data_IF_463384511773
#
_entry.id   IF_463384511773
#
_cell.length_a   1.000
_cell.length_b   1.000
_cell.length_c   1.000
_cell.angle_alpha   90.00
_cell.angle_beta   90.00
_cell.angle_gamma   90.00
#
_symmetry.space_group_name_H-M   'P 1'
#
loop_
_entity.id
_entity.type
_entity.pdbx_description
1 polymer ?
#
# COMPACT_ATOMS: atom_id res chain seq x y z
N UNK A 1 -45.53 -60.39 12.09
CA UNK A 1 -44.29 -60.15 13.05
C UNK A 1 -43.32 -59.23 13.12
N UNK A 2 -42.95 -58.27 14.11
CA UNK A 2 -42.79 -56.86 13.80
C UNK A 2 -41.06 -57.08 13.91
N UNK A 3 -40.28 -56.61 13.19
CA UNK A 3 -38.64 -55.85 13.36
C UNK A 3 -38.39 -54.77 12.77
N UNK A 4 -38.46 -54.20 14.05
CA UNK A 4 -38.03 -52.69 14.53
C UNK A 4 -36.20 -52.86 14.14
N UNK A 5 -35.83 -52.24 13.00
CA UNK A 5 -34.07 -51.88 12.43
C UNK A 5 -34.25 -50.56 13.07
N UNK A 6 -33.68 -50.37 14.10
CA UNK A 6 -32.94 -48.96 14.50
C UNK A 6 -31.64 -48.83 13.82
N UNK A 7 -31.01 -47.77 12.72
CA UNK A 7 -29.24 -47.94 12.54
C UNK A 7 -29.56 -45.99 12.68
N UNK A 8 -28.56 -45.73 12.83
CA UNK A 8 -28.54 -44.41 13.62
C UNK A 8 -27.87 -43.16 13.14
N UNK A 9 -28.12 -42.15 13.36
CA UNK A 9 -27.72 -40.39 12.99
C UNK A 9 -26.14 -40.65 12.74
N UNK A 10 -25.59 -40.91 11.82
CA UNK A 10 -24.08 -40.27 11.61
C UNK A 10 -24.54 -38.72 11.54
N UNK A 11 -24.37 -38.04 13.10
CA UNK A 11 -23.82 -36.38 13.22
C UNK A 11 -22.77 -36.31 12.48
N UNK A 12 -22.68 -35.88 10.88
CA UNK A 12 -21.28 -34.94 9.78
C UNK A 12 -21.55 -33.86 10.94
N UNK A 13 -20.69 -33.50 12.11
CA UNK A 13 -19.62 -32.78 12.35
C UNK A 13 -19.31 -31.96 11.38
N UNK A 14 -19.55 -31.00 11.07
CA UNK A 14 -19.35 -29.63 9.58
C UNK A 14 -18.45 -28.54 10.60
N UNK A 15 -16.98 -29.19 10.66
CA UNK A 15 -16.39 -28.17 11.36
C UNK A 15 -16.40 -27.08 10.94
N UNK A 16 -17.09 -25.72 11.39
CA UNK A 16 -17.04 -24.60 11.01
C UNK A 16 -15.38 -24.41 11.17
N UNK A 17 -14.81 -23.85 10.09
CA UNK A 17 -13.50 -23.40 9.82
C UNK A 17 -13.59 -22.31 10.76
N UNK A 18 -13.74 -21.65 11.11
CA UNK A 18 -13.15 -19.71 11.05
C UNK A 18 -12.08 -19.64 9.83
N UNK A 19 -13.47 -19.10 8.97
CA UNK A 19 -12.91 -18.22 7.28
C UNK A 19 -13.28 -17.30 8.22
N UNK A 20 -11.38 -16.47 8.25
CA UNK A 20 -11.22 -15.24 8.21
C UNK A 20 -11.09 -14.73 6.91
N UNK A 21 -12.54 -14.23 6.62
CA UNK A 21 -12.66 -13.23 5.48
C UNK A 21 -11.83 -11.85 6.00
N UNK A 22 -10.49 -11.77 5.07
CA UNK A 22 -9.83 -10.14 5.26
C UNK A 22 -10.91 -9.24 4.93
N UNK A 23 -10.85 -8.41 5.45
CA UNK A 23 -11.34 -6.86 5.31
C UNK A 23 -11.08 -6.84 3.85
N UNK A 24 -12.47 -6.59 2.74
CA UNK A 24 -12.68 -5.83 1.73
C UNK A 24 -11.92 -4.66 2.06
N UNK A 25 -11.42 -3.36 1.13
CA UNK A 25 -11.43 -2.05 1.07
C UNK A 25 -12.00 -1.50 2.90
N UNK A 26 -11.27 -0.85 3.53
CA UNK A 26 -12.01 -0.68 4.66
C UNK A 26 -11.28 0.61 5.20
N UNK A 27 -12.14 1.41 5.97
CA UNK A 27 -11.72 2.37 6.36
C UNK A 27 -11.21 2.82 7.77
N UNK A 28 -10.01 3.52 7.36
CA UNK A 28 -9.19 3.69 8.66
C UNK A 28 -9.09 4.95 9.10
N UNK A 29 -9.51 5.11 10.28
CA UNK A 29 -9.31 6.71 10.68
C UNK A 29 -8.21 6.88 11.45
N UNK A 30 -6.82 7.58 11.38
CA UNK A 30 -5.64 7.40 11.71
C UNK A 30 -5.74 8.32 12.90
N UNK A 31 -5.71 8.23 14.49
CA UNK A 31 -5.60 9.45 15.29
C UNK A 31 -4.29 9.89 15.31
N UNK A 32 -3.27 9.34 14.62
CA UNK A 32 -2.09 10.55 14.52
C UNK A 32 -2.26 11.69 14.46
N UNK A 33 -2.89 11.21 12.80
CA UNK A 33 -2.68 12.39 11.62
C UNK A 33 -4.12 12.66 11.42
N UNK A 34 -5.29 12.24 11.63
CA UNK A 34 -6.58 13.01 11.77
C UNK A 34 -7.12 12.85 10.55
N UNK A 35 -6.22 11.78 9.60
CA UNK A 35 -6.98 11.49 8.22
C UNK A 35 -7.48 10.56 8.02
N UNK A 36 -8.30 10.23 7.13
CA UNK A 36 -9.07 8.76 7.02
C UNK A 36 -8.66 8.56 5.86
N UNK A 37 -8.33 7.26 6.07
CA UNK A 37 -7.46 6.50 4.72
C UNK A 37 -8.72 5.29 4.44
N UNK A 38 -8.52 4.68 2.84
CA UNK A 38 -8.83 3.20 2.46
C UNK A 38 -7.57 2.71 2.93
N UNK A 39 -8.08 1.07 2.97
CA UNK A 39 -6.98 0.28 3.95
C UNK A 39 -6.86 -0.74 3.01
N UNK A 40 -5.83 -1.43 2.53
CA UNK A 40 -5.79 -2.37 1.90
C UNK A 40 -4.36 -3.85 3.04
N UNK A 41 -4.92 -4.93 2.80
CA UNK A 41 -3.51 -6.03 3.61
C UNK A 41 -3.25 -6.55 2.73
N UNK A 42 -1.73 -6.86 2.51
CA UNK A 42 -1.03 -7.91 1.24
C UNK A 42 -0.38 -8.58 1.47
N UNK A 43 -0.63 -9.77 1.57
CA UNK A 43 0.17 -11.20 2.38
C UNK A 43 1.52 -11.32 1.33
N UNK A 44 2.61 -11.05 1.55
CA UNK A 44 3.98 -11.84 1.31
C UNK A 44 4.66 -12.93 1.28
N UNK A 45 3.93 -13.96 2.32
CA UNK A 45 4.65 -14.74 2.53
C UNK A 45 3.11 -15.49 3.21
N UNK A 46 3.46 -17.19 2.68
CA UNK A 46 2.10 -18.39 3.04
C UNK A 46 1.55 -18.26 4.59
N UNK A 47 2.54 -17.73 5.47
CA UNK A 47 2.20 -17.62 6.74
C UNK A 47 1.53 -16.46 7.36
N UNK A 48 0.92 -16.25 6.26
CA UNK A 48 0.18 -14.83 6.36
C UNK A 48 0.91 -13.04 6.78
N UNK A 49 2.21 -13.16 7.21
CA UNK A 49 2.84 -12.37 6.89
C UNK A 49 2.36 -11.28 5.82
N UNK A 50 2.20 -10.19 5.89
CA UNK A 50 1.90 -9.10 5.02
C UNK A 50 1.94 -7.50 5.71
N UNK A 51 2.16 -6.67 4.63
CA UNK A 51 1.83 -4.90 4.54
C UNK A 51 0.40 -4.68 4.04
N UNK A 52 0.55 -3.65 5.26
CA UNK A 52 -0.98 -2.39 5.35
C UNK A 52 -0.46 -1.35 4.19
N UNK A 53 -1.37 -1.22 2.92
CA UNK A 53 -1.09 0.09 2.66
C UNK A 53 -2.37 0.61 2.56
N UNK A 54 -2.58 2.17 2.97
CA UNK A 54 -3.32 3.11 2.98
C UNK A 54 -3.10 4.30 1.86
N UNK A 55 -4.01 4.50 1.73
CA UNK A 55 -4.28 5.68 0.96
C UNK A 55 -5.43 7.09 1.22
N UNK A 56 -5.11 8.05 1.26
CA UNK A 56 -5.83 9.14 1.73
C UNK A 56 -5.90 10.03 0.46
N UNK A 57 -7.36 10.65 0.17
CA UNK A 57 -7.43 11.56 -1.04
C UNK A 57 -8.07 13.00 -0.48
N UNK A 58 -7.91 13.96 -0.82
CA UNK A 58 -8.86 15.01 -0.91
C UNK A 58 -10.72 14.82 -1.75
N UNK A 59 -11.31 15.17 -1.00
CA UNK A 59 -12.88 15.07 -1.19
C UNK A 59 -13.36 15.81 -2.31
N UNK A 60 -12.39 17.16 -2.57
CA UNK A 60 -12.59 17.49 -3.64
C UNK A 60 -11.91 17.35 -4.96
N UNK A 61 -10.94 16.07 -5.05
CA UNK A 61 -10.05 15.84 -5.97
C UNK A 61 -11.10 15.71 -7.36
N UNK A 62 -10.74 16.26 -8.65
CA UNK A 62 -11.86 16.09 -10.06
C UNK A 62 -11.14 15.01 -10.84
N UNK A 63 -12.34 13.89 -11.24
CA UNK A 63 -11.82 12.75 -12.16
C UNK A 63 -11.05 13.42 -13.42
N UNK A 64 -9.94 12.79 -13.90
CA UNK A 64 -9.20 13.04 -15.17
C UNK A 64 -8.43 14.29 -14.94
N UNK A 65 -7.94 14.40 -13.56
CA UNK A 65 -7.16 15.22 -13.18
C UNK A 65 -5.70 15.32 -12.12
N UNK A 66 -4.41 15.61 -11.88
CA UNK A 66 -4.13 15.11 -10.87
C UNK A 66 -4.25 15.70 -9.53
N UNK A 67 -3.72 14.88 -8.85
CA UNK A 67 -4.43 15.68 -7.21
C UNK A 67 -3.40 14.70 -6.24
N UNK A 68 -3.11 15.44 -4.90
CA UNK A 68 -2.92 15.55 -3.71
C UNK A 68 -2.88 13.68 -3.35
N UNK A 69 -2.08 13.15 -3.13
CA UNK A 69 -2.89 11.46 -1.96
C UNK A 69 -1.65 11.97 -1.02
N UNK A 70 -2.11 11.19 0.13
CA UNK A 70 -1.16 10.67 1.68
C UNK A 70 -1.17 8.80 1.24
N UNK A 71 0.22 8.34 1.76
CA UNK A 71 0.43 7.05 1.64
C UNK A 71 0.82 6.60 3.02
N UNK A 72 0.20 5.77 3.27
CA UNK A 72 0.51 5.39 4.62
C UNK A 72 0.78 3.74 4.65
N UNK A 73 1.99 3.43 5.16
CA UNK A 73 2.72 1.87 4.82
C UNK A 73 2.88 1.42 6.23
N UNK A 74 2.33 0.32 6.63
CA UNK A 74 2.47 -0.83 7.96
C UNK A 74 3.63 -1.94 7.38
N UNK A 75 4.70 -2.18 7.49
CA UNK A 75 5.50 -2.56 6.90
C UNK A 75 6.29 -3.65 8.31
N UNK A 76 6.45 -5.13 7.87
CA UNK A 76 6.91 -5.70 9.25
C UNK A 76 8.22 -5.53 8.63
N UNK A 77 9.25 -5.93 10.46
CA UNK A 77 10.86 -5.49 10.67
C UNK A 77 11.39 -6.85 9.29
N UNK A 78 11.12 -7.91 9.07
CA UNK A 78 11.83 -8.21 7.97
C UNK A 78 11.85 -8.39 6.83
N UNK A 79 11.23 -7.19 6.41
CA UNK A 79 10.94 -6.80 5.17
C UNK A 79 12.44 -5.86 4.68
N UNK A 80 12.80 -6.05 3.79
CA UNK A 80 14.25 -5.25 3.23
C UNK A 80 13.88 -4.40 2.47
N UNK A 81 13.13 -4.10 1.67
CA UNK A 81 12.21 -2.82 0.92
C UNK A 81 10.88 -3.56 0.66
N UNK A 82 9.88 -2.75 0.32
CA UNK A 82 8.60 -2.67 0.22
C UNK A 82 8.33 -1.78 -0.87
N UNK A 83 7.45 -2.08 -2.32
CA UNK A 83 6.96 -1.29 -3.58
C UNK A 83 5.75 -1.01 -3.32
N UNK A 84 5.03 -0.11 -3.96
CA UNK A 84 3.81 0.29 -4.06
C UNK A 84 3.87 0.71 -5.34
N UNK A 85 2.99 0.19 -6.66
CA UNK A 85 2.98 1.05 -8.24
C UNK A 85 1.94 1.61 -7.82
N UNK A 86 1.35 2.85 -8.51
CA UNK A 86 0.39 3.68 -8.64
C UNK A 86 -0.08 3.44 -9.25
N UNK A 87 -0.18 2.57 -11.20
CA UNK A 87 -0.03 1.94 -12.23
C UNK A 87 -0.98 0.96 -11.85
N UNK A 88 -0.70 -0.36 -10.95
CA UNK A 88 -1.08 -1.37 -10.95
C UNK A 88 -0.07 -2.51 -11.21
N UNK A 89 1.11 -1.91 -11.86
CA UNK A 89 2.11 -2.67 -12.86
C UNK A 89 3.28 -2.07 -12.33
N UNK A 90 4.35 -3.11 -13.30
CA UNK A 90 5.86 -2.37 -12.51
C UNK A 90 6.31 -1.30 -13.16
N UNK A 91 5.78 -1.61 -14.96
CA UNK A 91 6.79 -0.42 -15.94
C UNK A 91 5.66 0.60 -15.89
N UNK A 92 6.14 1.66 -16.23
CA UNK A 92 5.26 2.72 -17.04
C UNK A 92 3.76 3.22 -16.14
N UNK A 93 4.61 3.56 -14.73
CA UNK A 93 3.93 4.69 -13.83
C UNK A 93 4.59 4.51 -12.93
N UNK A 94 4.11 6.00 -11.88
CA UNK A 94 4.99 6.07 -10.52
C UNK A 94 4.96 4.94 -9.59
N UNK A 95 6.44 4.58 -9.26
CA UNK A 95 6.51 3.33 -8.32
C UNK A 95 7.65 4.17 -6.75
N UNK A 96 6.91 4.27 -5.48
CA UNK A 96 7.37 3.98 -4.20
C UNK A 96 7.79 2.67 -3.94
N UNK A 97 9.52 3.46 -3.79
CA UNK A 97 10.09 1.86 -2.97
C UNK A 97 10.41 2.49 -1.48
N UNK A 98 10.11 2.13 -0.78
CA UNK A 98 10.18 2.43 0.93
C UNK A 98 10.73 0.83 1.78
N UNK A 99 11.54 1.35 2.81
CA UNK A 99 13.00 0.66 3.37
C UNK A 99 13.08 1.27 4.48
N UNK A 100 13.63 1.17 5.58
CA UNK A 100 14.31 1.17 6.74
C UNK A 100 15.91 1.39 6.56
N UNK A 101 16.42 2.98 6.74
CA UNK A 101 17.66 2.99 6.26
C UNK A 101 18.72 2.46 8.26
N UNK A 102 19.72 3.05 7.76
CA UNK A 102 20.78 2.99 9.16
C UNK A 102 20.07 3.51 10.13
N UNK A 103 19.38 3.14 11.47
CA UNK A 103 19.60 4.02 12.56
C UNK A 103 17.84 4.22 12.29
N UNK A 104 16.91 2.99 11.50
CA UNK A 104 16.17 3.07 11.59
C UNK A 104 14.92 4.28 11.13
N UNK A 105 15.66 5.43 10.06
CA UNK A 105 15.30 6.12 9.21
C UNK A 105 14.16 5.38 8.33
N UNK A 106 13.12 6.16 7.80
CA UNK A 106 12.40 5.75 6.90
C UNK A 106 13.30 6.51 5.55
N UNK A 107 13.44 5.45 4.57
CA UNK A 107 13.74 6.20 3.17
C UNK A 107 12.66 5.81 2.15
N UNK A 108 12.13 6.69 1.35
CA UNK A 108 10.93 6.77 0.45
C UNK A 108 12.14 7.32 -0.74
N UNK A 109 11.26 5.98 -1.72
CA UNK A 109 12.01 6.31 -3.04
C UNK A 109 11.48 6.02 -4.70
N UNK A 110 11.17 7.16 -4.51
CA UNK A 110 10.36 7.19 -6.20
C UNK A 110 11.22 7.14 -7.51
N UNK A 111 10.72 6.45 -8.13
CA UNK A 111 10.96 5.29 -9.20
C UNK A 111 9.93 5.58 -10.36
N UNK A 112 10.63 4.96 -11.28
CA UNK A 112 10.64 4.70 -12.50
C UNK A 112 10.89 3.36 -13.18
N UNK A 113 9.93 2.35 -14.29
CA UNK A 113 10.45 1.30 -14.37
C UNK A 113 9.99 1.37 -16.36
N UNK A 114 11.21 0.92 -17.20
CA UNK A 114 10.26 1.60 -18.14
C UNK A 114 9.87 -0.40 -18.83
N UNK A 115 10.26 -1.02 -18.44
CA UNK A 115 9.78 -2.72 -18.60
C UNK A 115 10.54 -3.35 -17.41
N UNK A 116 10.97 -4.84 -17.40
CA UNK A 116 10.87 -5.24 -16.21
C UNK A 116 12.51 -5.79 -15.68
N UNK A 117 12.75 -3.81 -15.55
CA UNK A 117 14.22 -3.99 -15.30
C UNK A 117 14.50 -3.10 -14.16
N UNK A 118 15.55 -2.98 -13.42
CA UNK A 118 15.55 -2.30 -12.15
C UNK A 118 15.32 -0.90 -12.58
N UNK A 119 14.11 0.12 -11.36
CA UNK A 119 13.73 1.20 -11.50
C UNK A 119 14.60 1.95 -11.21
N UNK A 120 14.60 3.20 -12.42
CA UNK A 120 15.26 4.51 -11.91
C UNK A 120 14.78 5.03 -11.25
N UNK A 121 15.26 6.44 -10.94
CA UNK A 121 14.98 7.52 -10.19
C UNK A 121 14.08 8.53 -10.78
N UNK A 122 12.42 8.60 -10.49
CA UNK A 122 11.36 9.24 -11.25
C UNK A 122 11.37 10.67 -10.59
N UNK A 123 11.39 11.99 -10.88
CA UNK A 123 11.20 13.15 -10.56
C UNK A 123 9.79 13.60 -10.41
N UNK A 124 8.67 13.04 -11.51
CA UNK A 124 7.50 13.37 -11.81
C UNK A 124 6.58 13.30 -10.72
N UNK A 125 7.05 12.37 -9.71
CA UNK A 125 6.22 11.67 -8.54
C UNK A 125 7.60 12.22 -7.20
N UNK A 126 6.91 12.76 -6.21
CA UNK A 126 7.71 13.42 -4.99
C UNK A 126 6.92 13.04 -3.91
N UNK A 127 7.70 12.69 -2.34
CA UNK A 127 6.94 12.30 -1.34
C UNK A 127 7.79 13.01 -0.31
N UNK A 128 6.71 13.60 0.35
CA UNK A 128 7.11 14.56 1.62
C UNK A 128 6.79 13.59 3.36
N UNK A 129 7.65 12.75 3.54
CA UNK A 129 7.84 12.21 4.96
C UNK A 129 7.06 12.92 5.92
N UNK A 130 5.95 12.66 6.71
CA UNK A 130 5.41 12.98 7.66
C UNK A 130 6.13 12.86 8.73
N UNK A 131 6.47 13.62 9.77
CA UNK A 131 6.99 12.93 11.74
C UNK A 131 5.56 12.43 12.27
N UNK A 132 4.84 12.93 12.18
CA UNK A 132 3.44 12.43 12.73
C UNK A 132 3.13 11.08 11.62
N UNK A 133 2.21 10.01 12.24
CA UNK A 133 2.06 8.72 11.87
C UNK A 133 3.29 7.96 11.04
N UNK A 134 4.73 8.68 11.35
CA UNK A 134 5.82 7.96 11.28
C UNK A 134 6.01 6.68 13.13
N UNK A 135 6.42 5.58 12.52
CA UNK A 135 6.70 5.29 14.09
C UNK A 135 7.07 3.93 13.75
N UNK A 136 8.20 3.62 14.85
CA UNK A 136 8.64 1.59 15.33
C UNK A 136 8.39 0.98 15.83
N UNK A 137 7.95 -0.03 16.19
CA UNK A 137 8.74 -0.75 17.50
C UNK A 137 9.00 -2.44 16.89
N UNK A 138 8.94 -3.51 17.83
CA UNK A 138 9.57 -4.49 17.73
C UNK A 138 9.30 -5.97 16.63
N UNK A 139 8.18 -5.12 16.07
CA UNK A 139 7.65 -6.09 14.53
C UNK A 139 7.49 -5.45 13.51
N UNK A 140 7.04 -4.22 13.99
CA UNK A 140 6.91 -3.70 12.52
C UNK A 140 7.33 -1.98 12.14
N UNK A 141 7.20 -1.29 10.82
CA UNK A 141 7.37 0.11 10.94
C UNK A 141 6.32 0.72 9.88
N UNK A 142 6.04 1.79 9.89
CA UNK A 142 4.94 2.70 9.86
C UNK A 142 5.69 3.84 8.99
N UNK A 143 5.52 4.48 8.08
CA UNK A 143 5.25 5.79 7.46
C UNK A 143 4.36 6.33 7.03
N UNK A 144 4.11 7.67 6.99
CA UNK A 144 2.83 8.05 6.36
C UNK A 144 3.40 9.72 5.73
N UNK A 145 3.32 9.75 4.21
CA UNK A 145 4.51 10.83 3.51
C UNK A 145 3.00 11.27 2.38
N UNK A 146 3.11 12.73 2.17
CA UNK A 146 2.27 13.16 1.03
C UNK A 146 3.30 12.59 -0.29
N UNK A 147 2.33 12.60 -1.27
CA UNK A 147 2.58 12.61 -2.29
C UNK A 147 2.11 13.15 -3.58
N UNK A 148 3.23 13.84 -4.24
CA UNK A 148 2.40 14.90 -5.03
C UNK A 148 3.03 14.32 -6.80
N UNK A 149 1.99 14.26 -7.57
CA UNK A 149 2.28 13.46 -8.82
C UNK A 149 2.17 12.15 -8.94
N UNK A 150 1.60 11.08 -7.83
CA UNK A 150 1.67 10.04 -7.89
C UNK A 150 0.74 9.69 -8.69
N UNK A 151 -1.11 10.61 -8.42
CA UNK A 151 -2.31 10.56 -9.11
C UNK A 151 -2.41 10.44 -10.40
N UNK A 152 -1.58 11.03 -11.39
CA UNK A 152 -1.15 11.27 -12.76
C UNK A 152 0.08 11.36 -13.35
N UNK A 153 -0.24 10.55 -14.11
CA UNK A 153 1.33 10.59 -15.31
C UNK A 153 1.41 10.05 -16.59
N UNK A 154 2.49 11.14 -17.37
CA UNK A 154 2.31 10.41 -18.95
C UNK A 154 3.39 9.12 -18.97
N UNK A 155 2.25 8.42 -19.39
CA UNK A 155 3.27 7.05 -20.36
C UNK A 155 2.68 6.98 -21.68
N UNK A 156 3.66 5.92 -22.58
CA UNK A 156 3.52 6.06 -24.18
C UNK A 156 2.40 6.93 -24.68
N UNK A 157 3.18 8.31 -24.33
CA UNK A 157 2.29 9.58 -25.10
C UNK A 157 0.53 9.84 -24.11
N UNK A 158 0.41 8.91 -23.39
CA UNK A 158 -1.32 9.32 -22.66
C UNK A 158 -0.55 9.12 -21.20
N UNK A 159 -1.54 10.47 -20.97
CA UNK A 159 -1.55 11.02 -19.23
C UNK A 159 -2.61 10.15 -19.04
N UNK A 160 -2.49 9.37 -17.56
CA UNK A 160 -2.93 8.64 -16.72
C UNK A 160 -3.37 9.12 -15.51
N UNK A 161 -4.65 8.75 -15.21
CA UNK A 161 -5.50 9.04 -14.16
C UNK A 161 -5.95 8.28 -12.96
N UNK A 162 -5.91 8.57 -11.45
CA UNK A 162 -6.56 7.84 -10.73
C UNK A 162 -7.70 8.22 -10.66
N UNK A 163 -8.95 7.72 -10.17
CA UNK A 163 -9.99 7.81 -9.92
C UNK A 163 -10.33 8.25 -8.76
N UNK A 164 -10.82 9.52 -7.90
CA UNK A 164 -11.06 9.74 -6.62
C UNK A 164 -12.14 9.73 -6.25
N UNK A 165 -12.93 8.38 -6.70
CA UNK A 165 -14.50 8.12 -6.45
C UNK A 165 -14.77 6.55 -6.51
N UNK A 166 -13.58 6.03 -6.82
CA UNK A 166 -13.35 4.46 -6.91
C UNK A 166 -12.44 3.80 -6.66
N UNK A 167 -12.66 2.38 -7.63
CA UNK A 167 -11.72 1.48 -7.72
C UNK A 167 -10.56 1.88 -8.77
N UNK A 168 -9.03 1.57 -7.97
CA UNK A 168 -8.08 1.77 -8.97
C UNK A 168 -6.79 0.95 -9.04
N UNK A 169 -6.61 0.19 -9.73
CA UNK A 169 -5.43 -1.45 -9.78
C UNK A 169 -3.95 -0.35 -9.37
N UNK A 170 -4.01 -0.86 -7.98
CA UNK A 170 -2.62 -0.51 -7.30
C UNK A 170 -1.87 -1.84 -7.53
N UNK A 171 -0.59 -2.21 -7.23
CA UNK A 171 0.42 -3.32 -7.37
C UNK A 171 1.36 -3.26 -6.12
N UNK A 172 1.84 -4.12 -5.50
CA UNK A 172 3.19 -4.04 -4.35
C UNK A 172 3.63 -4.99 -4.83
N UNK A 173 5.09 -4.87 -4.68
CA UNK A 173 6.47 -5.73 -4.13
C UNK A 173 6.64 -5.86 -3.03
N UNK A 174 7.79 -6.57 -2.61
CA UNK A 174 8.51 -7.32 -1.27
C UNK A 174 9.80 -7.87 -1.64
N UNK A 175 10.51 -7.19 -1.36
CA UNK A 175 11.72 -8.57 -0.97
C UNK A 175 12.04 -8.14 0.54
N UNK A 176 13.02 -9.56 1.21
CA UNK A 176 13.63 -9.52 2.36
C UNK A 176 14.69 -8.91 2.27
N UNK A 177 15.44 -8.68 1.44
CA UNK A 177 16.86 -7.80 1.18
C UNK A 177 17.44 -6.46 1.17
N UNK A 178 17.65 -5.98 1.80
CA UNK A 178 17.83 -4.51 1.79
C UNK A 178 18.85 -3.96 0.61
N UNK A 179 18.00 -2.45 0.15
CA UNK A 179 19.20 -1.65 -0.40
C UNK A 179 20.34 -1.94 -0.10
N UNK A 180 21.63 -1.76 -1.43
CA UNK A 180 22.71 -1.83 -1.22
C UNK A 180 23.79 -0.72 -0.38
N UNK A 181 22.89 0.46 -0.61
CA UNK A 181 23.04 1.88 0.52
C UNK A 181 22.06 1.99 0.92
N UNK A 182 21.54 1.56 2.48
CA UNK A 182 20.20 1.50 3.08
C UNK A 182 20.04 3.44 3.20
N UNK A 183 21.08 4.08 3.01
CA UNK A 183 20.42 5.58 3.31
C UNK A 183 20.21 6.15 2.16
N UNK A 184 20.27 5.64 1.31
CA UNK A 184 20.30 6.36 -0.78
C UNK A 184 19.05 6.19 -1.03
N UNK A 185 18.11 7.04 -1.42
CA UNK A 185 16.97 7.28 -2.26
C UNK A 185 17.55 6.32 -3.12
N UNK A 186 18.58 6.45 -3.69
CA UNK A 186 18.60 6.38 -5.07
C UNK A 186 19.83 4.91 -5.31
N UNK A 187 20.10 4.24 -3.85
CA UNK A 187 20.05 2.64 -3.97
C UNK A 187 20.30 1.69 -4.95
N UNK A 188 20.85 0.94 -5.21
CA UNK A 188 20.16 -0.31 -6.58
C UNK A 188 19.47 -1.32 -5.34
N UNK A 189 18.34 -2.25 -5.74
CA UNK A 189 17.55 -3.24 -4.85
C UNK A 189 17.62 -4.38 -5.91
N UNK A 190 17.19 -4.89 -4.57
CA UNK A 190 17.18 -6.56 -5.41
C UNK A 190 16.13 -6.77 -6.51
N UNK A 191 15.79 -7.79 -7.18
CA UNK A 191 14.37 -8.39 -7.46
C UNK A 191 13.18 -8.41 -6.54
N UNK A 192 12.22 -8.45 -6.40
CA UNK A 192 11.13 -8.72 -5.91
C UNK A 192 11.07 -10.13 -5.67
N UNK A 193 10.76 -10.99 -4.16
CA UNK A 193 10.23 -12.38 -4.24
C UNK A 193 8.49 -12.57 -4.61
N UNK A 194 8.01 -11.63 -4.46
CA UNK A 194 6.60 -11.56 -4.08
C UNK A 194 5.94 -10.23 -5.10
N UNK A 195 4.89 -10.05 -5.19
CA UNK A 195 4.12 -9.48 -6.09
C UNK A 195 3.18 -9.32 -6.35
N UNK A 196 2.03 -8.88 -6.43
CA UNK A 196 0.77 -8.80 -6.00
C UNK A 196 -0.33 -7.44 -6.68
N UNK A 197 -1.76 -7.48 -7.03
CA UNK A 197 -2.04 -6.30 -7.13
C UNK A 197 -3.54 -6.37 -7.07
N UNK A 198 -4.55 -5.11 -6.71
CA UNK A 198 -5.86 -5.24 -5.88
C UNK A 198 -6.06 -4.10 -6.73
N UNK A 199 -7.46 -3.89 -6.72
CA UNK A 199 -8.50 -3.22 -6.92
C UNK A 199 -8.74 -1.92 -5.76
N UNK A 200 -8.31 -0.78 -5.18
CA UNK A 200 -7.88 0.47 -3.99
C UNK A 200 -9.23 0.55 -4.33
N UNK A 201 -10.01 0.65 -3.37
CA UNK A 201 -11.51 2.24 -3.25
C UNK A 201 -10.72 3.48 -2.95
N UNK A 202 -10.73 4.34 -3.90
CA UNK A 202 -10.30 5.92 -2.86
C UNK A 202 -11.87 6.31 -2.84
N UNK A 203 -13.20 6.13 -3.37
CA UNK A 203 -14.01 6.39 -2.66
C UNK A 203 -14.32 6.70 -0.75
N UNK A 204 -13.53 5.84 -0.71
CA UNK A 204 -13.54 5.12 0.71
C UNK A 204 -12.13 6.17 1.62
N UNK A 205 -11.33 7.22 0.76
CA UNK A 205 -10.24 7.54 0.90
C UNK A 205 -10.47 9.18 1.12
N UNK A 206 -11.42 9.54 1.22
CA UNK A 206 -11.69 11.24 0.79
C UNK A 206 -12.09 11.60 2.03
N UNK A 207 -10.87 13.14 2.57
CA UNK A 207 -11.13 13.91 3.44
C UNK A 207 -10.99 15.52 3.25
N UNK A 208 -12.42 15.65 3.86
CA UNK A 208 -12.97 17.30 3.22
C UNK A 208 -12.32 18.24 3.73
N UNK A 209 -10.92 18.36 4.75
CA UNK A 209 -9.68 19.31 4.76
C UNK A 209 -8.56 18.87 4.33
N UNK A 210 -8.30 18.25 3.58
CA UNK A 210 -6.87 17.58 3.10
C UNK A 210 -6.11 18.37 3.13
N UNK A 211 -6.28 19.69 2.14
CA UNK A 211 -5.07 20.76 2.27
C UNK A 211 -4.47 21.39 3.52
N UNK A 212 -5.64 21.58 4.27
CA UNK A 212 -5.20 22.08 6.05
C UNK A 212 -4.45 21.44 6.40
N UNK A 213 -4.85 19.66 6.53
CA UNK A 213 -4.52 18.79 7.16
C UNK A 213 -2.65 18.42 7.20
N UNK A 214 -2.79 18.37 5.56
CA UNK A 214 -1.63 17.86 4.88
C UNK A 214 -0.50 19.11 5.53
N UNK A 215 -0.94 20.52 5.19
CA UNK A 215 0.20 21.78 5.40
C UNK A 215 0.42 21.27 6.66
N UNK A 216 -0.36 21.16 7.94
CA UNK A 216 -0.40 21.22 9.60
C UNK A 216 0.82 19.77 9.46
N UNK A 217 0.27 18.70 9.17
CA UNK A 217 1.75 17.43 8.87
C UNK A 217 2.92 17.68 8.18
N UNK A 218 2.85 18.76 7.26
CA UNK A 218 3.90 19.31 7.09
C UNK A 218 5.13 20.14 7.40
N UNK A 219 4.46 20.64 8.22
CA UNK A 219 4.93 22.12 9.16
C UNK A 219 6.29 21.13 10.81
#
# INVERSE_FOLDING_TARGET
MLWTFWIGLIAALVGTGMYFTFAEDAVYQDPDTGLTFSTMFRRYKADGRGITFRVATPSDAQSYTAYDAVVQMVVPNDVGWAGLAWGGSMPRNPLLIAWRGTSNNVVLSSRWANGHVMPQAYTGAQYTLFKTGTKTNSTHWQFTALCKGCTSWTADGTTRYLNPYGGNRLAFAYSPTKPAQPNSATSTISIHEVHDYWSHDFAQAQNPNFAATVQRLTS
#
